data_IF_899573744555
#
_entry.id   IF_899573744555
#
_cell.length_a   1.000
_cell.length_b   1.000
_cell.length_c   1.000
_cell.angle_alpha   90.00
_cell.angle_beta   90.00
_cell.angle_gamma   90.00
#
_symmetry.space_group_name_H-M   'P 1'
#
loop_
_entity.id
_entity.type
_entity.pdbx_description
1 polymer ?
#
# COMPACT_ATOMS: atom_id res chain seq x y z
N UNK A 1 18.30 -2.27 -6.83
CA UNK A 1 17.22 -2.61 -7.62
C UNK A 1 16.53 -1.63 -7.08
N UNK A 2 15.53 -0.64 -8.07
CA UNK A 2 14.97 0.39 -7.63
C UNK A 2 13.40 -0.44 -8.28
N UNK A 3 12.80 0.30 -6.77
CA UNK A 3 11.84 -0.32 -6.63
C UNK A 3 10.68 0.48 -7.43
N UNK A 4 10.09 0.00 -8.37
CA UNK A 4 9.27 0.76 -9.41
C UNK A 4 7.58 1.34 -8.78
N UNK A 5 7.84 2.13 -7.62
CA UNK A 5 6.83 2.53 -6.66
C UNK A 5 6.14 4.04 -7.66
N UNK A 6 4.44 3.70 -7.87
CA UNK A 6 4.38 5.68 -8.21
C UNK A 6 4.22 6.25 -7.02
N UNK A 7 5.01 7.18 -7.46
CA UNK A 7 4.95 8.47 -5.99
C UNK A 7 4.26 9.17 -6.47
N UNK A 8 2.86 10.16 -5.63
CA UNK A 8 2.13 11.03 -6.12
C UNK A 8 2.59 12.29 -5.08
N UNK A 9 2.53 13.32 -5.50
CA UNK A 9 1.81 14.12 -4.49
C UNK A 9 1.12 14.94 -4.61
N UNK A 10 0.08 15.38 -3.51
CA UNK A 10 -1.28 15.55 -3.01
C UNK A 10 -0.67 17.12 -2.98
N UNK A 11 -1.64 18.06 -3.60
CA UNK A 11 -1.65 19.28 -3.41
C UNK A 11 -3.54 19.91 -3.39
N UNK A 12 -3.52 20.75 -2.73
CA UNK A 12 -4.86 20.96 -1.96
C UNK A 12 -5.37 21.06 -1.28
N UNK A 13 -4.45 20.76 0.17
CA UNK A 13 -4.67 20.13 1.15
C UNK A 13 -3.75 21.57 2.60
N UNK A 14 -3.56 23.17 1.89
CA UNK A 14 -2.62 23.85 2.56
C UNK A 14 -3.58 24.53 3.85
N UNK A 15 -5.13 24.72 3.58
CA UNK A 15 -5.37 24.95 5.01
C UNK A 15 -4.91 23.98 6.40
N UNK A 16 -5.67 22.66 5.89
CA UNK A 16 -5.59 21.16 6.73
C UNK A 16 -3.68 21.38 7.00
N UNK A 17 -2.64 21.49 6.15
CA UNK A 17 -1.38 22.02 6.52
C UNK A 17 -1.36 22.43 7.31
N UNK A 18 -1.54 24.20 7.61
CA UNK A 18 -1.39 25.35 8.06
C UNK A 18 -2.02 24.78 9.93
N UNK A 19 -2.99 24.08 9.86
CA UNK A 19 -4.02 23.29 11.21
C UNK A 19 -3.07 22.49 11.90
N UNK A 20 -2.61 21.18 11.21
CA UNK A 20 -1.25 19.86 11.43
C UNK A 20 -0.21 20.78 12.17
N UNK A 21 -0.02 22.52 11.35
CA UNK A 21 1.73 22.40 11.44
C UNK A 21 1.43 23.03 12.99
N UNK A 22 0.25 23.36 13.37
CA UNK A 22 -0.03 23.85 15.03
C UNK A 22 0.37 23.17 15.96
N UNK A 23 -0.07 21.34 15.50
CA UNK A 23 0.05 20.51 16.69
C UNK A 23 1.15 19.95 16.77
N UNK A 24 1.30 19.13 17.73
CA UNK A 24 2.36 18.58 18.50
C UNK A 24 3.00 17.53 17.95
N UNK A 25 4.34 17.55 16.95
CA UNK A 25 4.47 16.54 16.02
C UNK A 25 4.92 15.08 16.18
N UNK A 26 4.18 14.40 17.35
CA UNK A 26 3.44 12.96 17.68
C UNK A 26 2.32 12.84 17.00
N UNK A 27 1.01 13.55 17.13
CA UNK A 27 -0.50 13.83 17.19
C UNK A 27 -0.50 14.20 15.57
N UNK A 28 0.13 15.05 14.90
CA UNK A 28 0.41 15.04 13.52
C UNK A 28 0.60 14.21 12.64
N UNK A 29 1.92 13.26 13.52
CA UNK A 29 2.23 12.17 12.60
C UNK A 29 1.32 11.12 12.27
N UNK A 30 0.47 11.03 13.49
CA UNK A 30 -0.89 10.07 13.49
C UNK A 30 -1.26 10.41 12.71
N UNK A 31 -2.17 11.28 12.49
CA UNK A 31 -3.06 12.23 11.66
C UNK A 31 -3.01 11.78 10.41
N UNK A 32 -1.62 12.27 10.08
CA UNK A 32 -0.86 12.21 8.35
C UNK A 32 -0.73 10.27 8.43
N UNK A 33 -0.45 9.66 8.74
CA UNK A 33 -0.24 8.27 8.51
C UNK A 33 -1.43 7.86 8.70
N UNK A 34 -2.67 8.18 9.68
CA UNK A 34 -3.70 7.43 9.61
C UNK A 34 -4.79 8.24 7.91
N UNK A 35 -4.33 9.63 7.49
CA UNK A 35 -5.00 9.80 6.16
C UNK A 35 -4.32 9.11 4.82
N UNK A 36 -2.74 8.88 4.60
CA UNK A 36 -2.14 8.50 3.87
C UNK A 36 -2.74 7.02 4.21
N UNK A 37 -2.89 6.27 5.30
CA UNK A 37 -2.94 4.68 5.08
C UNK A 37 -4.60 4.50 4.50
N UNK A 38 -5.49 5.42 4.60
CA UNK A 38 -6.93 5.46 4.14
C UNK A 38 -6.65 5.69 2.70
N UNK A 39 -6.17 6.84 2.27
CA UNK A 39 -5.55 6.67 0.53
C UNK A 39 -5.37 5.71 -0.03
N UNK A 40 -4.40 5.01 0.34
CA UNK A 40 -3.54 3.86 0.02
C UNK A 40 -4.41 2.65 -0.03
N UNK A 41 -5.44 2.17 0.75
CA UNK A 41 -6.40 1.53 0.54
C UNK A 41 -7.07 1.51 -0.48
N UNK A 42 -7.59 2.52 -0.57
CA UNK A 42 -8.40 2.63 -2.10
C UNK A 42 -7.51 2.20 -3.03
N UNK A 43 -6.25 2.89 -2.84
CA UNK A 43 -5.34 2.51 -4.51
C UNK A 43 -5.50 1.05 -4.48
N UNK A 44 -5.14 -0.20 -3.54
CA UNK A 44 -5.14 -1.36 -2.99
C UNK A 44 -6.30 -2.09 -3.62
N UNK A 45 -7.65 -1.48 -3.06
CA UNK A 45 -9.13 -2.39 -3.22
C UNK A 45 -9.34 -2.35 -4.54
N UNK A 46 -9.03 -1.13 -5.30
CA UNK A 46 -9.31 -1.06 -6.70
C UNK A 46 -8.28 -1.82 -7.43
N UNK A 47 -6.98 -1.72 -7.45
CA UNK A 47 -5.58 -2.68 -7.90
C UNK A 47 -5.98 -4.21 -7.89
N UNK A 48 -6.75 -4.54 -6.94
CA UNK A 48 -7.53 -6.18 -6.30
C UNK A 48 -8.08 -6.42 -7.08
N UNK A 49 -9.47 -5.60 -7.51
CA UNK A 49 -10.37 -5.44 -8.15
C UNK A 49 -9.62 -6.31 -9.47
N UNK A 50 -8.85 -4.99 -10.21
CA UNK A 50 -8.51 -4.61 -11.30
C UNK A 50 -7.40 -6.27 -11.95
N UNK A 51 -6.69 -6.66 -10.65
CA UNK A 51 -5.43 -7.55 -10.94
C UNK A 51 -6.10 -8.94 -11.38
N UNK A 52 -5.49 -9.32 -12.24
CA UNK A 52 -6.06 -10.49 -13.05
C UNK A 52 -6.05 -12.04 -11.85
N UNK A 53 -6.92 -12.86 -12.44
CA UNK A 53 -7.26 -14.07 -11.34
C UNK A 53 -7.22 -15.33 -12.06
N UNK A 54 -6.10 -15.77 -11.97
CA UNK A 54 -6.13 -17.06 -11.98
C UNK A 54 -5.95 -18.04 -10.66
N UNK A 55 -5.47 -17.80 -9.57
CA UNK A 55 -5.24 -18.29 -8.30
C UNK A 55 -5.47 -17.66 -7.14
N UNK A 56 -6.30 -16.59 -7.41
CA UNK A 56 -5.81 -15.79 -6.75
C UNK A 56 -4.73 -15.22 -5.65
N UNK A 57 -3.62 -15.83 -5.85
CA UNK A 57 -2.48 -15.14 -5.06
C UNK A 57 -1.83 -13.88 -5.22
N UNK A 58 -2.39 -12.95 -6.67
CA UNK A 58 -1.77 -12.16 -6.99
C UNK A 58 -2.84 -10.66 -6.28
N UNK A 59 -3.94 -11.03 -6.35
CA UNK A 59 -4.84 -10.18 -5.44
C UNK A 59 -4.37 -10.28 -3.53
N UNK A 60 -3.58 -11.42 -3.36
CA UNK A 60 -4.04 -11.18 -1.93
C UNK A 60 -2.70 -10.95 -1.46
N UNK A 61 -1.72 -10.94 -2.81
CA UNK A 61 0.02 -10.39 -2.74
C UNK A 61 -0.11 -8.61 -2.96
N UNK A 62 -1.18 -7.83 -3.18
CA UNK A 62 -1.24 -6.13 -3.63
C UNK A 62 -1.44 -5.72 -1.84
N UNK A 63 -0.36 -5.70 -1.21
CA UNK A 63 -0.23 -4.06 -0.01
C UNK A 63 -0.02 -3.17 -0.37
N UNK A 64 -0.02 -2.42 0.56
CA UNK A 64 0.72 -1.24 0.87
C UNK A 64 1.29 -1.40 2.18
N UNK A 65 2.66 -0.81 1.88
CA UNK A 65 3.51 -1.01 3.14
C UNK A 65 3.91 0.76 3.46
N UNK A 66 4.32 1.10 4.35
CA UNK A 66 5.31 1.92 4.66
C UNK A 66 6.60 1.92 4.28
N UNK A 67 6.68 3.10 3.85
CA UNK A 67 8.85 3.14 3.34
C UNK A 67 8.75 4.00 4.42
N UNK A 68 9.66 3.09 5.41
CA UNK A 68 10.54 4.15 6.62
C UNK A 68 11.34 4.73 6.44
N UNK A 69 12.39 4.50 5.48
CA UNK A 69 13.35 5.15 5.00
C UNK A 69 12.84 7.13 4.51
N UNK A 70 11.90 6.78 3.37
CA UNK A 70 11.47 7.76 2.97
C UNK A 70 10.30 9.29 4.27
N UNK A 71 9.58 7.78 5.13
CA UNK A 71 8.63 8.87 6.10
C UNK A 71 9.93 9.32 7.13
N UNK A 72 9.21 10.75 7.55
CA UNK A 72 9.51 11.60 8.90
C UNK A 72 8.55 12.46 9.46
N UNK A 73 8.98 13.07 10.30
CA UNK A 73 8.47 14.38 11.07
C UNK A 73 7.45 14.71 9.57
N UNK A 74 6.41 14.77 9.72
CA UNK A 74 5.15 15.72 9.21
C UNK A 74 5.36 15.16 7.50
N UNK A 75 6.09 14.27 7.34
CA UNK A 75 6.09 13.05 5.94
C UNK A 75 5.77 11.84 6.10
N UNK A 76 4.49 11.42 5.80
CA UNK A 76 4.40 10.18 5.82
C UNK A 76 4.16 9.47 4.05
N UNK A 77 5.46 8.02 4.06
CA UNK A 77 5.08 7.72 2.23
C UNK A 77 4.63 6.34 2.40
N UNK A 78 3.89 5.55 1.25
CA UNK A 78 3.53 4.25 1.10
C UNK A 78 3.76 3.91 -0.15
N UNK A 79 4.34 2.66 0.08
CA UNK A 79 4.43 2.21 -1.71
C UNK A 79 3.18 1.07 -1.59
N UNK A 80 2.49 1.36 -3.01
CA UNK A 80 1.04 -0.25 -3.22
C UNK A 80 2.18 -0.48 -4.39
N UNK A 81 2.17 -1.96 -3.96
CA UNK A 81 2.73 -3.06 -4.27
C UNK A 81 2.28 -4.10 -4.35
N UNK A 82 3.19 -5.56 -5.11
CA UNK A 82 2.75 -7.11 -4.80
C UNK A 82 4.13 -7.30 -3.98
N UNK A 83 3.55 -7.72 -2.80
CA UNK A 83 4.86 -7.95 -1.81
C UNK A 83 4.72 -9.48 -1.42
N UNK A 84 5.80 -10.03 -0.64
CA UNK A 84 5.92 -11.48 -0.32
C UNK A 84 4.91 -11.78 0.39
N UNK A 85 4.05 -13.00 0.58
CA UNK A 85 2.78 -13.32 1.30
C UNK A 85 3.85 -14.21 2.42
N UNK A 86 3.39 -14.40 3.81
CA UNK A 86 4.03 -15.21 4.64
C UNK A 86 3.46 -16.51 4.10
N UNK A 87 3.61 -17.92 4.07
CA UNK A 87 3.50 -18.65 3.55
C UNK A 87 4.21 -19.80 4.95
N UNK A 88 3.15 -21.32 5.10
CA UNK A 88 3.43 -22.11 6.03
C UNK A 88 3.68 -22.93 5.62
N UNK A 89 4.97 -24.07 5.97
CA UNK A 89 5.38 -25.16 5.76
C UNK A 89 4.27 -26.39 6.08
N UNK A 90 3.61 -26.59 5.11
CA UNK A 90 3.15 -28.09 5.42
C UNK A 90 3.11 -28.89 6.26
N UNK A 91 2.43 -29.71 7.18
CA UNK A 91 3.08 -30.57 7.50
C UNK A 91 2.89 -32.12 7.03
N UNK A 92 4.21 -32.32 6.27
CA UNK A 92 4.57 -32.80 5.06
C UNK A 92 5.44 -33.69 5.77
N UNK A 93 5.49 -35.34 5.26
CA UNK A 93 6.77 -36.42 6.13
C UNK A 93 8.54 -35.92 6.08
N UNK A 94 8.39 -35.10 5.18
CA UNK A 94 10.10 -34.43 4.74
C UNK A 94 10.17 -33.12 5.74
N UNK A 95 8.92 -31.75 5.40
CA UNK A 95 9.20 -30.83 6.47
C UNK A 95 9.17 -31.26 7.69
N UNK A 96 8.69 -32.47 8.43
CA UNK A 96 8.81 -32.69 9.65
C UNK A 96 10.16 -33.00 10.11
N UNK A 97 10.61 -34.24 8.98
CA UNK A 97 11.87 -34.78 8.83
C UNK A 97 13.23 -33.07 8.73
N UNK A 98 12.40 -32.74 8.41
CA UNK A 98 13.73 -31.02 7.82
C UNK A 98 13.53 -30.31 8.91
N UNK A 99 12.57 -30.10 10.33
CA UNK A 99 12.60 -29.52 11.32
C UNK A 99 11.79 -28.21 10.97
N UNK A 100 11.24 -28.02 9.77
CA UNK A 100 10.25 -26.95 9.13
C UNK A 100 9.00 -26.61 9.30
N UNK A 101 8.30 -27.73 9.28
CA UNK A 101 7.09 -28.05 9.34
C UNK A 101 6.09 -26.82 10.49
N UNK A 102 5.46 -26.00 9.81
CA UNK A 102 4.82 -25.28 10.73
C UNK A 102 5.85 -24.03 10.83
N UNK A 103 6.54 -23.86 10.33
CA UNK A 103 7.41 -22.41 10.29
C UNK A 103 6.93 -21.55 9.31
N UNK A 104 6.88 -20.72 9.66
CA UNK A 104 6.99 -19.37 8.35
C UNK A 104 7.50 -19.20 7.63
N UNK A 105 7.66 -18.80 6.09
CA UNK A 105 8.39 -18.79 5.57
C UNK A 105 7.73 -17.55 4.54
N UNK A 106 8.81 -16.23 4.13
CA UNK A 106 7.90 -15.22 3.18
C UNK A 106 8.54 -16.23 1.75
N UNK A 107 7.06 -16.35 1.11
CA UNK A 107 7.15 -17.15 -0.49
C UNK A 107 7.17 -15.80 -0.91
N UNK A 108 8.15 -15.83 -2.35
CA UNK A 108 8.33 -15.36 -3.71
C UNK A 108 7.12 -15.44 -3.85
N UNK A 109 5.93 -14.45 -4.05
CA UNK A 109 4.73 -14.63 -4.36
C UNK A 109 5.04 -15.66 -6.10
N UNK A 110 4.18 -16.58 -6.14
CA UNK A 110 4.31 -17.43 -7.97
C UNK A 110 3.64 -16.18 -8.37
N UNK A 111 4.00 -14.90 -8.54
CA UNK A 111 3.06 -13.76 -9.09
C UNK A 111 4.49 -12.78 -9.26
N UNK A 112 5.79 -13.24 -9.14
CA UNK A 112 6.69 -12.67 -9.67
C UNK A 112 6.63 -12.21 -11.43
N UNK A 113 5.84 -12.56 -11.73
CA UNK A 113 5.79 -12.22 -13.36
C UNK A 113 4.10 -10.62 -13.26
N UNK A 114 4.23 -10.28 -12.00
CA UNK A 114 3.08 -9.45 -11.73
C UNK A 114 3.65 -8.06 -12.80
N UNK A 115 5.30 -8.10 -12.44
CA UNK A 115 5.77 -7.00 -13.33
C UNK A 115 5.34 -6.55 -14.78
N UNK A 116 5.61 -7.98 -15.62
CA UNK A 116 5.11 -7.83 -16.81
C UNK A 116 3.73 -8.28 -17.56
N UNK A 117 2.77 -8.35 -16.63
CA UNK A 117 1.47 -7.76 -16.04
C UNK A 117 1.34 -6.27 -16.35
N UNK A 118 1.57 -5.71 -15.46
CA UNK A 118 1.67 -4.53 -15.54
C UNK A 118 2.26 -3.89 -16.33
N UNK A 119 3.35 -3.63 -16.62
CA UNK A 119 4.64 -2.75 -18.07
C UNK A 119 4.71 -3.76 -19.23
N UNK A 120 3.55 -5.12 -19.27
CA UNK A 120 3.92 -5.53 -20.07
C UNK A 120 5.45 -6.75 -20.88
N UNK A 121 5.66 -6.85 -21.98
CA UNK A 121 6.62 -7.49 -22.69
C UNK A 121 6.91 -7.07 -23.78
N UNK A 122 8.19 -7.50 -24.72
CA UNK A 122 8.17 -7.62 -26.02
C UNK A 122 7.17 -8.55 -26.89
N UNK A 123 6.94 -9.03 -26.42
CA UNK A 123 6.03 -10.47 -26.50
C UNK A 123 4.49 -10.48 -25.82
N UNK A 124 4.36 -9.73 -24.90
CA UNK A 124 2.60 -9.53 -24.10
C UNK A 124 2.71 -8.23 -24.16
N UNK A 125 1.32 -7.77 -24.60
CA UNK A 125 1.12 -6.24 -24.51
C UNK A 125 0.65 -5.91 -22.61
N UNK A 126 1.04 -4.83 -22.62
CA UNK A 126 0.56 -4.65 -20.72
C UNK A 126 -0.77 -4.55 -20.30
N UNK A 127 -1.05 -5.11 -19.42
CA UNK A 127 -2.39 -5.28 -18.57
C UNK A 127 -2.14 -4.47 -17.25
N UNK A 128 -2.07 -3.17 -17.44
CA UNK A 128 -1.97 -2.34 -15.82
C UNK A 128 -3.08 -2.85 -14.86
N UNK A 129 -2.81 -2.87 -13.68
CA UNK A 129 -3.96 -2.69 -12.60
C UNK A 129 -3.69 -2.00 -11.47
N UNK A 130 -2.01 -1.40 -11.11
CA UNK A 130 -1.84 -0.34 -10.09
C UNK A 130 -2.47 0.73 -10.30
N UNK A 131 -1.69 0.98 -11.89
CA UNK A 131 -1.27 2.71 -12.32
C UNK A 131 -2.69 2.71 -12.74
N UNK A 132 -3.68 2.26 -13.04
CA UNK A 132 -4.92 2.65 -13.05
C UNK A 132 -6.20 3.04 -11.87
N UNK A 133 -5.04 2.12 -11.08
CA UNK A 133 -6.16 2.30 -9.59
C UNK A 133 -5.56 3.12 -8.99
N UNK A 134 -4.58 3.70 -9.46
CA UNK A 134 -3.68 4.95 -8.94
C UNK A 134 -4.91 6.25 -10.02
N UNK A 135 -4.65 6.58 -11.18
CA UNK A 135 -4.83 7.63 -11.93
C UNK A 135 -6.63 8.27 -11.49
N UNK A 136 -7.33 6.64 -11.89
CA UNK A 136 -8.94 6.97 -12.07
C UNK A 136 -9.21 6.97 -10.52
N UNK A 137 -8.34 7.02 -9.67
CA UNK A 137 -9.18 7.15 -7.96
C UNK A 137 -8.30 8.21 -7.29
N UNK A 138 -7.75 8.89 -7.76
CA UNK A 138 -6.87 10.39 -7.43
C UNK A 138 -8.38 11.25 -6.35
N UNK A 139 -9.17 12.11 -7.31
CA UNK A 139 -10.27 12.20 -6.59
C UNK A 139 -10.85 11.94 -5.07
N UNK A 140 -11.19 10.15 -5.44
CA UNK A 140 -11.24 9.41 -4.06
C UNK A 140 -10.64 9.69 -3.08
N UNK A 141 -9.17 9.79 -3.89
CA UNK A 141 -8.29 9.59 -2.64
C UNK A 141 -7.70 10.49 -2.00
N UNK A 142 -7.92 11.88 -2.71
CA UNK A 142 -7.67 13.24 -1.84
C UNK A 142 -9.00 13.30 -1.29
N UNK A 143 -9.83 13.02 -1.04
CA UNK A 143 -11.25 13.32 -0.21
C UNK A 143 -11.24 12.31 1.26
N UNK A 144 -11.11 10.75 0.48
CA UNK A 144 -10.53 10.05 1.78
C UNK A 144 -9.56 10.57 3.10
N UNK A 145 -8.59 10.66 1.48
CA UNK A 145 -7.44 11.69 2.72
C UNK A 145 -8.12 12.81 3.68
N UNK A 146 -8.77 13.88 3.16
CA UNK A 146 -9.02 15.11 3.63
C UNK A 146 -10.10 14.60 5.14
N UNK A 147 -10.63 13.71 4.58
CA UNK A 147 -11.78 13.29 5.62
C UNK A 147 -11.07 13.01 7.02
N UNK A 148 -10.28 12.01 6.75
CA UNK A 148 -9.40 11.36 7.67
C UNK A 148 -8.61 12.42 8.45
N UNK A 149 -7.97 13.46 7.78
CA UNK A 149 -7.15 14.42 8.65
C UNK A 149 -8.28 15.69 9.30
N UNK A 150 -9.70 15.35 9.19
CA UNK A 150 -10.58 16.60 9.53
C UNK A 150 -10.89 15.62 10.57
N UNK A 151 -11.43 14.25 10.69
CA UNK A 151 -11.12 13.53 11.58
C UNK A 151 -10.48 13.65 12.88
N UNK A 152 -9.51 13.61 12.44
CA UNK A 152 -8.11 13.65 13.70
C UNK A 152 -7.82 15.02 14.01
N UNK A 153 -8.18 16.39 13.52
CA UNK A 153 -7.92 17.13 14.10
C UNK A 153 -9.46 17.72 14.88
N UNK A 154 -10.29 16.81 14.47
CA UNK A 154 -11.68 17.45 15.93
C UNK A 154 -11.53 16.58 17.13
N UNK A 155 -10.46 15.38 16.89
CA UNK A 155 -10.37 14.53 18.05
C UNK A 155 -9.63 15.16 18.91
N UNK A 156 -7.98 16.25 18.42
CA UNK A 156 -7.45 16.77 19.12
C UNK A 156 -8.13 18.06 19.32
N UNK A 157 -8.86 18.72 19.00
CA UNK A 157 -9.83 20.08 19.22
C UNK A 157 -10.66 19.97 20.43
N UNK A 158 -11.10 18.99 20.78
CA UNK A 158 -11.94 18.52 21.66
C UNK A 158 -13.13 19.16 22.53
N UNK A 159 -14.31 18.56 22.56
CA UNK A 159 -15.25 19.51 23.02
C UNK A 159 -14.64 20.41 24.20
#
# INVERSE_FOLDING_TARGET
MANAGITFKVQGLDLLGQQLAELRGKTTQKIIRSAVTAGARVIVLDARRRAPVRTGALRKSIESLRDKQNSGPGIEFRAVSVFKVPGVYANTKENVRKGRAGRTYLQDPPTFYWKFNELGTVRQPARPFIQPALSENIGRIIDVMRKKIEEGLAKVQGP
#
